data_IF_202922534947
#
_entry.id   IF_202922534947
#
_cell.length_a   1.000
_cell.length_b   1.000
_cell.length_c   1.000
_cell.angle_alpha   90.00
_cell.angle_beta   90.00
_cell.angle_gamma   90.00
#
_symmetry.space_group_name_H-M   'P 1'
#
loop_
_entity.id
_entity.type
_entity.pdbx_description
1 polymer ?
#
# COMPACT_ATOMS: atom_id res chain seq x y z
N UNK A 1 67.84 -5.91 -32.54
CA UNK A 1 66.12 -4.84 -33.02
C UNK A 1 65.34 -6.65 -32.43
N UNK A 2 64.91 -6.45 -31.05
CA UNK A 2 63.73 -7.36 -31.09
C UNK A 2 62.48 -6.49 -30.17
N UNK A 3 61.46 -6.69 -31.07
CA UNK A 3 60.09 -5.71 -30.57
C UNK A 3 59.34 -6.68 -29.55
N UNK A 4 59.14 -6.40 -28.73
CA UNK A 4 57.96 -7.19 -27.32
C UNK A 4 56.88 -6.68 -27.51
N UNK A 5 55.74 -7.70 -27.95
CA UNK A 5 54.42 -7.37 -27.89
C UNK A 5 53.57 -7.18 -26.72
N UNK A 6 53.48 -6.32 -26.41
CA UNK A 6 52.23 -5.83 -25.13
C UNK A 6 50.98 -6.51 -25.17
N UNK A 7 50.60 -7.22 -24.28
CA UNK A 7 49.51 -7.63 -24.42
C UNK A 7 48.41 -7.04 -23.64
N UNK A 8 47.70 -5.98 -23.99
CA UNK A 8 46.61 -5.25 -22.99
C UNK A 8 45.15 -6.22 -22.56
N UNK A 9 45.35 -6.58 -21.51
CA UNK A 9 44.28 -7.41 -20.38
C UNK A 9 43.38 -6.39 -20.57
N UNK A 10 42.13 -6.57 -20.91
CA UNK A 10 41.17 -5.33 -20.87
C UNK A 10 40.45 -6.18 -19.80
N UNK A 11 40.47 -5.49 -18.53
CA UNK A 11 39.18 -6.23 -17.09
C UNK A 11 38.32 -5.30 -17.61
N UNK A 12 37.16 -6.37 -17.96
CA UNK A 12 35.88 -5.80 -17.98
C UNK A 12 35.31 -5.75 -16.37
N UNK A 13 34.97 -4.37 -15.74
CA UNK A 13 33.85 -4.26 -14.81
C UNK A 13 32.66 -4.64 -15.48
N UNK A 14 32.22 -5.39 -14.21
CA UNK A 14 30.78 -5.41 -14.43
C UNK A 14 30.35 -4.39 -13.27
N UNK A 15 29.32 -3.56 -13.89
CA UNK A 15 28.85 -3.05 -13.24
C UNK A 15 27.91 -3.48 -12.73
N UNK A 16 27.40 -3.77 -11.06
CA UNK A 16 26.80 -3.72 -10.09
C UNK A 16 25.72 -3.54 -10.36
N UNK A 17 24.70 -3.42 -10.60
CA UNK A 17 23.46 -2.25 -10.83
C UNK A 17 22.89 -2.49 -9.01
N UNK A 18 22.80 -1.16 -8.53
CA UNK A 18 22.09 -1.93 -7.12
C UNK A 18 20.72 -2.25 -7.31
N UNK A 19 20.14 -3.87 -6.89
CA UNK A 19 18.65 -3.68 -6.78
C UNK A 19 18.24 -2.95 -6.21
N UNK A 20 17.15 -2.74 -6.24
CA UNK A 20 15.93 -1.17 -5.59
C UNK A 20 15.80 -2.57 -4.20
N UNK A 21 16.07 -1.17 -3.30
CA UNK A 21 15.50 -2.05 -2.13
C UNK A 21 14.33 -1.52 -1.91
N UNK A 22 13.43 -2.54 -2.09
CA UNK A 22 12.21 -2.44 -2.00
C UNK A 22 11.91 -2.19 -0.20
N UNK A 23 11.85 -1.03 -0.44
CA UNK A 23 11.32 0.19 1.13
C UNK A 23 10.49 -1.09 1.25
N UNK A 24 10.82 -1.61 2.66
CA UNK A 24 9.64 -2.21 3.71
C UNK A 24 8.73 -1.24 4.21
N UNK A 25 7.67 -0.51 3.54
CA UNK A 25 7.20 0.52 4.25
C UNK A 25 6.41 -0.21 5.85
N UNK A 26 7.08 1.29 7.17
CA UNK A 26 6.75 0.59 8.49
C UNK A 26 5.00 0.12 8.30
N UNK A 27 4.81 -0.15 9.02
CA UNK A 27 3.30 -0.86 9.22
C UNK A 27 3.43 -1.04 10.99
N UNK A 28 2.07 -0.63 11.64
CA UNK A 28 1.82 -1.33 13.06
C UNK A 28 0.64 -2.62 12.16
N UNK A 29 -0.03 -2.24 11.31
CA UNK A 29 -1.27 -3.15 10.50
C UNK A 29 -0.94 -3.72 9.43
N UNK A 30 -1.13 -4.96 9.19
CA UNK A 30 -1.34 -5.41 7.79
C UNK A 30 -2.63 -5.60 7.32
N UNK A 31 -3.33 -6.02 5.87
CA UNK A 31 -4.50 -6.37 5.54
C UNK A 31 -4.65 -7.60 6.66
N UNK A 32 -3.59 -8.30 6.59
CA UNK A 32 -3.96 -9.89 7.20
C UNK A 32 -4.77 -9.49 8.46
N UNK A 33 -4.27 -8.62 9.36
CA UNK A 33 -4.16 -8.07 10.51
C UNK A 33 -5.65 -7.68 11.00
N UNK A 34 -5.74 -6.84 10.06
CA UNK A 34 -7.01 -6.00 9.40
C UNK A 34 -7.80 -6.85 8.86
N UNK A 35 -7.99 -7.41 8.30
CA UNK A 35 -9.21 -8.60 7.90
C UNK A 35 -9.59 -9.34 9.52
N UNK A 36 -8.56 -10.21 9.61
CA UNK A 36 -8.59 -10.74 10.89
C UNK A 36 -9.26 -10.18 11.92
N UNK A 37 -8.73 -8.64 12.31
CA UNK A 37 -10.21 -7.97 13.15
C UNK A 37 -11.43 -7.74 12.82
N UNK A 38 -11.62 -7.34 11.34
CA UNK A 38 -13.38 -7.53 11.20
C UNK A 38 -14.00 -8.15 10.99
N UNK A 39 -13.49 -9.60 11.20
CA UNK A 39 -13.88 -11.54 11.11
C UNK A 39 -14.34 -11.51 12.18
N UNK A 40 -13.84 -11.00 13.45
CA UNK A 40 -13.82 -11.40 14.60
C UNK A 40 -15.39 -11.41 15.27
N UNK A 41 -16.43 -11.97 16.06
CA UNK A 41 -17.54 -11.88 16.28
C UNK A 41 -17.20 -11.11 17.22
N UNK A 42 -16.17 -10.58 18.21
CA UNK A 42 -16.32 -10.36 19.64
C UNK A 42 -16.72 -8.28 18.93
N UNK A 43 -17.58 -7.88 19.38
CA UNK A 43 -17.94 -6.31 19.28
C UNK A 43 -16.96 -5.20 18.96
N UNK A 44 -16.15 -5.34 20.24
CA UNK A 44 -14.65 -4.87 20.19
C UNK A 44 -14.32 -4.60 19.11
N UNK A 45 -13.49 -5.89 18.43
CA UNK A 45 -12.78 -6.04 17.14
C UNK A 45 -13.66 -5.15 16.17
N UNK A 46 -15.30 -5.64 15.91
CA UNK A 46 -15.71 -4.80 14.83
C UNK A 46 -15.71 -3.47 14.79
N UNK A 47 -15.78 -2.73 15.62
CA UNK A 47 -15.66 -1.13 16.42
C UNK A 47 -13.97 -1.15 15.84
N UNK A 48 -13.32 -1.82 16.41
CA UNK A 48 -11.94 -1.53 15.96
C UNK A 48 -10.99 -1.37 14.81
N UNK A 49 -12.15 -2.54 14.24
CA UNK A 49 -11.79 -2.70 12.39
C UNK A 49 -12.44 -1.14 11.64
N UNK A 50 -13.50 -0.71 12.27
CA UNK A 50 -14.11 0.02 11.84
C UNK A 50 -13.80 1.56 12.00
N UNK A 51 -12.84 1.43 13.09
CA UNK A 51 -12.25 2.94 13.40
C UNK A 51 -10.71 3.02 12.86
N UNK A 52 -10.38 1.87 12.80
CA UNK A 52 -9.01 1.75 12.45
C UNK A 52 -9.19 2.05 11.00
N UNK A 53 -10.25 1.22 10.02
CA UNK A 53 -10.28 1.62 8.66
C UNK A 53 -10.93 3.48 8.41
N UNK A 54 -11.98 4.05 9.34
CA UNK A 54 -12.10 5.45 9.19
C UNK A 54 -10.65 6.65 9.52
N UNK A 55 -10.22 5.90 10.55
CA UNK A 55 -9.05 6.69 10.50
C UNK A 55 -8.05 7.15 9.98
N UNK A 56 -7.84 6.33 8.70
CA UNK A 56 -6.99 5.68 7.57
C UNK A 56 -8.06 6.84 6.76
N UNK A 57 -9.22 6.73 6.28
CA UNK A 57 -9.68 7.74 5.78
C UNK A 57 -9.67 8.99 5.69
N UNK A 58 -9.79 9.31 6.93
CA UNK A 58 -9.66 10.61 7.53
C UNK A 58 -8.16 11.35 7.23
N UNK A 59 -7.20 10.08 7.14
CA UNK A 59 -5.49 11.13 7.43
C UNK A 59 -5.63 11.36 5.55
N UNK A 60 -5.82 10.27 4.77
CA UNK A 60 -5.76 10.74 3.57
C UNK A 60 -6.57 11.67 3.09
N UNK A 61 -7.72 11.93 3.19
CA UNK A 61 -8.40 13.01 3.14
C UNK A 61 -8.07 14.33 3.31
N UNK A 62 -7.75 14.18 4.72
CA UNK A 62 -6.85 15.33 5.27
C UNK A 62 -5.53 15.59 4.32
N UNK A 63 -4.72 14.29 3.84
CA UNK A 63 -3.24 14.80 2.94
C UNK A 63 -3.44 15.23 1.52
N UNK A 64 -4.60 14.50 1.11
CA UNK A 64 -5.51 15.18 -0.12
C UNK A 64 -6.39 16.81 0.21
N UNK A 65 -6.87 17.43 1.29
CA UNK A 65 -7.18 18.71 1.33
C UNK A 65 -6.31 19.33 1.53
N UNK A 66 -5.01 19.25 2.21
CA UNK A 66 -3.71 19.99 2.53
C UNK A 66 -2.92 20.17 1.15
N UNK A 67 -3.17 19.48 0.13
CA UNK A 67 -2.47 19.21 -1.13
C UNK A 67 -0.95 18.23 -1.12
N UNK A 68 -1.02 17.68 0.02
CA UNK A 68 0.36 16.71 0.11
C UNK A 68 -0.28 14.93 -0.06
N UNK A 69 -1.54 14.63 -0.31
CA UNK A 69 -1.85 13.55 -1.16
C UNK A 69 -2.33 13.28 -2.41
N UNK A 70 -2.54 12.89 -2.92
CA UNK A 70 -2.94 12.46 -5.01
C UNK A 70 -4.24 12.98 -4.60
N UNK A 71 -5.03 13.67 -5.76
CA UNK A 71 -6.40 13.55 -6.07
C UNK A 71 -7.24 11.87 -5.61
N UNK A 72 -8.55 12.15 -4.70
CA UNK A 72 -9.24 11.33 -4.44
C UNK A 72 -10.60 11.48 -5.17
N UNK A 73 -11.01 10.76 -5.67
CA UNK A 73 -12.62 10.90 -5.97
C UNK A 73 -13.77 9.77 -5.05
N UNK A 74 -13.47 9.62 -4.18
CA UNK A 74 -13.90 9.55 -3.48
C UNK A 74 -15.32 10.31 -3.06
N UNK A 75 -16.65 9.81 -2.18
CA UNK A 75 -18.26 10.78 -2.13
C UNK A 75 -17.71 11.58 -1.06
N UNK A 76 -18.62 12.78 -1.44
CA UNK A 76 -18.59 13.96 -0.57
C UNK A 76 -18.52 13.49 0.99
N UNK A 77 -19.78 12.28 1.12
CA UNK A 77 -20.37 11.30 2.71
C UNK A 77 -20.41 10.10 2.04
N UNK A 78 -19.51 9.10 3.03
CA UNK A 78 -19.91 8.02 3.21
C UNK A 78 -19.43 7.35 4.27
N UNK A 79 -20.44 6.54 4.55
CA UNK A 79 -20.85 5.93 5.96
C UNK A 79 -19.26 5.66 6.50
N UNK A 80 -18.95 5.11 7.52
CA UNK A 80 -18.30 4.17 8.57
C UNK A 80 -18.41 2.62 7.84
N UNK A 81 -19.53 2.24 8.12
CA UNK A 81 -19.94 0.89 7.37
C UNK A 81 -19.49 0.79 5.67
N UNK A 82 -19.99 1.43 5.27
CA UNK A 82 -19.40 1.50 3.49
C UNK A 82 -17.97 1.09 3.35
N UNK A 83 -17.38 2.24 3.91
CA UNK A 83 -15.83 2.44 4.06
C UNK A 83 -15.58 0.81 4.79
N UNK A 84 -16.34 0.56 5.81
CA UNK A 84 -15.41 -1.15 6.00
C UNK A 84 -16.27 -2.21 5.13
N UNK A 85 -17.23 -1.96 4.70
CA UNK A 85 -17.43 -2.94 3.66
C UNK A 85 -17.15 -2.91 2.62
N UNK A 86 -16.37 -1.81 1.72
CA UNK A 86 -15.30 -1.74 0.50
C UNK A 86 -14.30 -2.36 0.98
N UNK A 87 -13.76 -1.94 2.20
CA UNK A 87 -12.52 -2.61 2.27
C UNK A 87 -12.45 -4.29 2.53
N UNK A 88 -13.42 -4.37 3.41
CA UNK A 88 -13.01 -5.94 3.61
C UNK A 88 -13.21 -6.84 2.88
N UNK A 89 -14.27 -6.67 1.14
CA UNK A 89 -14.22 -7.38 0.37
C UNK A 89 -13.15 -7.28 -0.44
N UNK A 90 -12.50 -5.78 -0.79
CA UNK A 90 -11.20 -6.10 -1.47
C UNK A 90 -9.93 -7.19 -0.54
N UNK A 91 -9.92 -6.87 0.65
CA UNK A 91 -9.10 -7.85 1.43
C UNK A 91 -9.25 -9.32 1.07
N UNK A 92 -10.77 -9.58 1.19
CA UNK A 92 -10.91 -11.07 0.77
C UNK A 92 -10.63 -11.68 -0.25
N UNK A 93 -11.09 -10.48 -1.70
CA UNK A 93 -10.85 -11.09 -3.15
C UNK A 93 -8.86 -11.01 -3.35
N UNK A 94 -8.34 -10.27 -3.04
CA UNK A 94 -7.00 -10.43 -3.27
C UNK A 94 -5.77 -10.70 -1.97
N UNK A 95 -5.74 -11.93 -1.81
CA UNK A 95 -5.27 -12.94 -0.54
C UNK A 95 -3.28 -12.76 -0.83
N UNK A 96 -2.89 -12.00 -1.55
CA UNK A 96 -1.54 -11.98 -1.96
C UNK A 96 -0.87 -10.54 -1.92
N UNK A 97 -2.07 -10.17 -1.54
CA UNK A 97 -2.26 -8.29 -1.30
C UNK A 97 -1.92 -8.07 0.50
N UNK A 98 -2.50 -9.08 1.22
CA UNK A 98 -3.11 -8.89 2.42
C UNK A 98 -1.74 -8.39 2.99
N UNK A 99 -0.24 -9.10 3.05
CA UNK A 99 0.85 -9.07 3.93
C UNK A 99 1.12 -7.20 3.72
N UNK A 100 0.77 -6.53 2.79
CA UNK A 100 1.04 -5.22 2.95
C UNK A 100 0.58 -4.29 3.97
N UNK A 101 1.07 -2.95 4.21
CA UNK A 101 0.44 -1.77 4.87
C UNK A 101 -1.12 -1.90 5.03
N UNK A 102 -1.73 -2.20 5.82
CA UNK A 102 -2.97 -2.02 5.83
C UNK A 102 -3.95 -0.48 5.60
N UNK A 103 -3.39 0.61 5.68
CA UNK A 103 -3.62 1.86 5.54
C UNK A 103 -3.40 2.27 4.41
N UNK A 104 -2.71 1.70 3.11
CA UNK A 104 -2.19 2.37 2.04
C UNK A 104 -3.20 0.67 0.92
N UNK A 105 -3.51 -0.40 1.66
CA UNK A 105 -5.02 -1.47 0.79
C UNK A 105 -6.26 -0.55 1.08
N UNK A 106 -6.48 -0.20 2.32
CA UNK A 106 -7.84 1.07 2.54
C UNK A 106 -7.38 2.07 1.24
N UNK A 107 -6.30 2.61 1.16
CA UNK A 107 -6.19 3.90 -0.14
C UNK A 107 -6.82 2.79 -1.15
N UNK A 108 -6.01 1.85 -1.46
CA UNK A 108 -6.14 0.57 -2.72
C UNK A 108 -7.74 0.56 -2.78
N UNK A 109 -8.23 0.00 -1.89
CA UNK A 109 -9.24 -0.32 -2.17
C UNK A 109 -10.76 0.59 -2.60
N UNK A 110 -10.39 1.75 -1.50
CA UNK A 110 -11.10 3.13 -2.03
C UNK A 110 -10.96 3.40 -3.44
N UNK A 111 -9.83 3.94 -4.01
CA UNK A 111 -9.60 3.78 -5.18
C UNK A 111 -9.95 3.23 -6.13
N UNK A 112 -10.42 1.72 -5.99
CA UNK A 112 -10.56 0.71 -7.09
C UNK A 112 -12.26 0.98 -7.03
N UNK A 113 -12.97 1.23 -5.62
CA UNK A 113 -14.74 1.38 -6.13
C UNK A 113 -14.41 2.91 -6.46
N UNK A 114 -13.97 4.03 -6.20
CA UNK A 114 -14.17 5.44 -6.50
C UNK A 114 -12.93 5.58 -7.27
N UNK A 115 -12.81 5.37 -8.66
CA UNK A 115 -11.69 5.71 -9.86
C UNK A 115 -11.97 7.26 -10.17
N UNK A 116 -10.55 7.79 -10.46
CA UNK A 116 -10.96 9.24 -11.19
C UNK A 116 -10.70 8.87 -12.09
N UNK A 117 -12.22 9.87 -13.14
CA UNK A 117 -11.46 9.87 -14.47
C UNK A 117 -10.55 10.31 -14.61
N UNK A 118 -9.45 10.21 -16.12
CA UNK A 118 -8.50 10.73 -16.73
C UNK A 118 -9.05 11.72 -17.42
#
# INVERSE_FOLDING_TARGET
>A
MRALPILIATASLAAASPAPVAAQAFMFESGTSLLAKCRNKAPEYALACTAYIVGVVDGIRKDSFIGRGRPICWPDKMSADDARRTVVAYLERWPDQRRGPASVLVSVALNERYPCQK
#
